data_IF_303138206162
#
_entry.id   IF_303138206162
#
_cell.length_a   1.000
_cell.length_b   1.000
_cell.length_c   1.000
_cell.angle_alpha   90.00
_cell.angle_beta   90.00
_cell.angle_gamma   90.00
#
_symmetry.space_group_name_H-M   'P 1'
#
loop_
_entity.id
_entity.type
_entity.pdbx_description
1 polymer ?
#
# COMPACT_ATOMS: atom_id res chain seq x y z
N UNK A 1 10.16 -10.78 -15.24
CA UNK A 1 10.72 -10.07 -13.92
C UNK A 1 10.65 -8.31 -13.95
N UNK A 2 10.05 -7.33 -13.63
CA UNK A 2 10.51 -6.14 -14.13
C UNK A 2 11.50 -5.42 -13.10
N UNK A 3 12.57 -5.27 -13.47
CA UNK A 3 13.95 -4.56 -12.74
C UNK A 3 13.40 -3.14 -12.22
N UNK A 4 13.52 -3.23 -10.77
CA UNK A 4 13.39 -1.90 -10.33
C UNK A 4 14.89 -0.85 -9.66
N UNK A 5 15.17 0.27 -9.95
CA UNK A 5 16.42 0.52 -9.25
C UNK A 5 15.93 0.95 -7.96
N UNK A 6 16.12 1.11 -7.17
CA UNK A 6 16.26 0.51 -5.24
C UNK A 6 17.72 1.75 -4.29
N UNK A 7 17.32 3.12 -3.91
CA UNK A 7 18.18 3.09 -3.09
C UNK A 7 17.65 3.41 -1.70
N UNK A 8 18.13 2.50 -0.93
CA UNK A 8 18.37 2.10 0.45
C UNK A 8 19.00 3.14 1.31
N UNK A 9 18.59 3.88 1.90
CA UNK A 9 18.61 5.21 2.93
C UNK A 9 18.41 4.47 4.37
N UNK A 10 17.73 3.62 4.81
CA UNK A 10 17.42 2.75 5.93
C UNK A 10 18.88 1.99 6.42
N UNK A 11 18.49 1.65 7.45
CA UNK A 11 19.30 0.70 8.05
C UNK A 11 18.93 -1.21 7.96
N UNK A 12 16.96 -1.42 7.39
CA UNK A 12 16.89 -2.36 7.10
C UNK A 12 17.14 -2.86 5.97
N UNK A 13 17.31 -4.54 5.79
CA UNK A 13 16.95 -5.05 4.51
C UNK A 13 16.15 -4.56 3.54
N UNK A 14 16.60 -4.59 2.22
CA UNK A 14 15.68 -4.51 1.05
C UNK A 14 14.65 -5.77 1.37
N UNK A 15 13.57 -5.14 0.49
CA UNK A 15 11.88 -5.68 0.56
C UNK A 15 12.06 -7.30 0.11
N UNK A 16 12.00 -8.43 0.39
CA UNK A 16 11.83 -9.37 -0.60
C UNK A 16 10.36 -10.04 -0.77
N UNK A 17 10.51 -10.70 -1.57
CA UNK A 17 8.89 -12.01 -1.92
C UNK A 17 9.17 -13.11 -0.49
N UNK A 18 8.40 -13.37 -0.10
CA UNK A 18 8.55 -14.22 0.99
C UNK A 18 8.03 -15.71 1.13
N UNK A 19 7.57 -15.73 -0.40
CA UNK A 19 7.52 -17.14 -1.02
C UNK A 19 7.50 -16.78 -2.41
N UNK A 20 7.70 -17.98 -3.54
CA UNK A 20 7.64 -18.19 -4.75
C UNK A 20 6.89 -17.41 -5.15
N UNK A 21 5.34 -17.36 -4.68
CA UNK A 21 3.87 -16.66 -5.34
C UNK A 21 3.55 -16.07 -4.43
N UNK A 22 4.37 -14.99 -3.71
CA UNK A 22 3.64 -13.82 -2.56
C UNK A 22 3.94 -12.83 -3.97
N UNK A 23 2.79 -12.23 -4.01
CA UNK A 23 2.25 -10.95 -4.51
C UNK A 23 3.10 -9.94 -4.27
N UNK A 24 3.67 -9.60 -2.88
CA UNK A 24 4.17 -8.75 -2.45
C UNK A 24 5.30 -8.58 -1.55
N UNK A 25 6.14 -7.44 -1.29
CA UNK A 25 7.08 -7.84 -0.40
C UNK A 25 7.51 -6.91 0.85
N UNK A 26 7.44 -7.25 2.01
CA UNK A 26 6.56 -7.23 3.53
C UNK A 26 7.74 -5.33 3.49
N UNK A 27 7.03 -4.17 3.66
CA UNK A 27 7.85 -3.24 3.82
C UNK A 27 7.77 -3.16 5.39
N UNK A 28 9.34 -2.93 5.71
CA UNK A 28 9.71 -2.65 7.31
C UNK A 28 9.73 -1.05 7.87
N UNK A 29 9.59 -0.77 9.39
CA UNK A 29 9.67 0.41 9.80
C UNK A 29 11.41 0.60 9.46
N UNK A 30 11.51 1.86 9.49
CA UNK A 30 13.03 2.16 9.47
C UNK A 30 13.24 3.42 10.86
N UNK A 31 12.96 3.07 11.81
CA UNK A 31 12.92 4.17 13.34
C UNK A 31 13.98 4.51 13.94
N UNK A 32 14.52 5.71 14.21
CA UNK A 32 14.85 5.68 15.38
C UNK A 32 14.78 5.90 16.93
N UNK A 33 13.92 5.53 17.20
CA UNK A 33 13.05 5.32 18.55
C UNK A 33 11.02 4.46 18.24
N UNK A 34 10.98 3.56 18.63
CA UNK A 34 9.46 2.98 18.85
C UNK A 34 8.65 4.35 18.70
N UNK A 35 7.24 3.29 17.96
CA UNK A 35 6.16 4.46 17.71
C UNK A 35 5.27 4.40 18.15
N UNK A 36 4.36 4.65 19.33
CA UNK A 36 3.52 4.34 19.91
C UNK A 36 2.12 5.43 18.64
N UNK A 37 1.29 4.39 18.21
CA UNK A 37 -0.08 4.42 17.79
C UNK A 37 -1.43 4.50 18.78
N UNK A 38 -1.79 5.58 19.15
CA UNK A 38 -3.10 5.22 20.18
C UNK A 38 -4.18 4.76 19.22
N UNK A 39 -5.38 4.54 19.40
CA UNK A 39 -6.45 4.23 18.96
C UNK A 39 -6.95 5.75 18.02
N UNK A 40 -7.40 5.12 16.50
CA UNK A 40 -8.02 6.23 15.55
C UNK A 40 -6.98 7.20 15.73
N UNK A 41 -5.29 7.09 15.70
CA UNK A 41 -4.16 7.64 15.29
C UNK A 41 -3.59 7.34 14.32
N UNK A 42 -3.13 8.09 13.30
CA UNK A 42 -2.43 7.77 12.19
C UNK A 42 -1.20 8.75 11.79
N UNK A 43 -0.14 7.96 11.85
CA UNK A 43 1.05 8.65 11.35
C UNK A 43 1.65 8.23 9.86
N UNK A 44 2.63 8.72 9.43
CA UNK A 44 3.70 8.48 8.83
C UNK A 44 4.72 7.33 9.08
N UNK A 45 5.17 6.55 8.79
CA UNK A 45 6.30 5.82 9.12
C UNK A 45 7.14 5.64 8.40
N UNK A 46 8.42 5.92 8.02
CA UNK A 46 9.11 5.78 7.53
C UNK A 46 9.73 4.27 6.66
N UNK A 47 10.31 4.29 5.71
CA UNK A 47 10.82 2.83 5.30
C UNK A 47 12.61 2.98 4.88
N UNK A 48 12.90 4.64 4.86
CA UNK A 48 14.09 4.42 4.21
C UNK A 48 14.44 4.38 2.96
N UNK A 49 13.34 3.58 1.87
CA UNK A 49 13.20 3.52 0.84
C UNK A 49 12.94 4.26 -0.45
N UNK A 50 13.79 4.47 -1.23
CA UNK A 50 13.03 4.89 -2.50
C UNK A 50 12.88 4.33 -3.50
N UNK A 51 12.16 4.51 -4.36
CA UNK A 51 12.52 3.55 -6.05
C UNK A 51 12.39 4.33 -7.11
N UNK A 52 12.75 4.19 -8.17
CA UNK A 52 12.62 4.30 -9.73
C UNK A 52 11.67 3.50 -10.21
N UNK A 53 10.23 3.62 -10.41
CA UNK A 53 9.82 2.37 -11.25
C UNK A 53 9.77 2.48 -12.90
N UNK A 54 9.70 2.18 -13.50
CA UNK A 54 9.52 2.01 -15.21
C UNK A 54 8.07 2.47 -15.42
N UNK A 55 8.22 3.39 -16.58
CA UNK A 55 6.58 4.01 -17.01
C UNK A 55 5.77 2.45 -17.02
N UNK A 56 4.46 2.81 -16.99
CA UNK A 56 3.21 1.59 -16.32
C UNK A 56 2.96 0.96 -16.18
N UNK A 57 3.91 1.08 -14.95
CA UNK A 57 3.68 0.39 -13.39
C UNK A 57 3.72 1.77 -12.28
N UNK A 58 2.64 0.98 -11.24
CA UNK A 58 2.79 1.89 -10.30
C UNK A 58 3.40 0.82 -8.95
N UNK A 59 3.64 1.29 -7.52
CA UNK A 59 3.43 0.12 -6.46
C UNK A 59 2.27 0.59 -5.51
N UNK A 60 2.26 -0.68 -5.14
CA UNK A 60 0.64 0.05 -4.20
C UNK A 60 1.26 -0.93 -2.78
N UNK A 61 1.19 0.20 -2.07
CA UNK A 61 1.43 0.06 -0.42
C UNK A 61 -0.19 -0.95 -0.02
N UNK A 62 -0.28 -1.67 0.79
CA UNK A 62 -1.05 -2.90 1.23
C UNK A 62 -1.14 -2.86 2.69
N UNK A 63 -2.22 -3.31 3.32
CA UNK A 63 -1.86 -3.77 4.69
C UNK A 63 -1.55 -5.07 4.73
N UNK A 64 -0.64 -5.60 5.49
CA UNK A 64 -0.71 -6.73 6.27
C UNK A 64 -1.72 -7.43 6.83
N UNK A 65 -2.14 -8.49 6.61
CA UNK A 65 -3.63 -9.22 6.69
C UNK A 65 -3.41 -9.56 8.58
N UNK A 66 -2.30 -10.57 8.48
CA UNK A 66 -2.07 -10.63 9.97
C UNK A 66 -2.39 -8.89 11.18
N UNK A 67 -2.04 -7.90 10.84
CA UNK A 67 -1.53 -6.91 11.51
C UNK A 67 -3.05 -6.06 11.27
N UNK A 68 -3.76 -6.38 10.36
CA UNK A 68 -5.36 -5.92 10.19
C UNK A 68 -6.09 -6.83 11.47
N UNK A 69 -6.17 -8.09 10.81
CA UNK A 69 -7.03 -9.07 11.77
C UNK A 69 -6.74 -8.55 13.37
N UNK A 70 -5.00 -8.79 13.69
CA UNK A 70 -5.01 -9.17 15.20
C UNK A 70 -4.77 -7.83 16.24
N UNK A 71 -4.59 -6.53 15.31
CA UNK A 71 -4.58 -5.35 15.82
C UNK A 71 -5.11 -4.11 15.73
N UNK A 72 -5.63 -4.55 14.43
CA UNK A 72 -6.91 -3.12 13.82
C UNK A 72 -5.57 -2.56 13.24
N UNK A 73 -4.69 -3.26 12.58
CA UNK A 73 -3.89 -1.90 11.91
C UNK A 73 -4.19 -1.57 10.50
N UNK A 74 -4.72 -0.80 10.18
CA UNK A 74 -4.38 -0.69 8.39
C UNK A 74 -3.41 0.33 7.62
N UNK A 75 -3.47 0.46 6.65
CA UNK A 75 -2.64 1.24 5.62
C UNK A 75 -3.66 2.69 5.41
N UNK A 76 -4.20 3.52 5.74
CA UNK A 76 -5.27 4.31 5.78
C UNK A 76 -5.59 4.88 4.25
N UNK A 77 -4.69 5.06 3.26
CA UNK A 77 -4.98 5.30 2.08
C UNK A 77 -4.60 3.93 1.56
N UNK A 78 -4.78 3.34 1.72
CA UNK A 78 -4.83 1.45 1.16
C UNK A 78 -5.74 1.75 -0.39
N UNK A 79 -5.21 0.87 -1.54
CA UNK A 79 -4.15 0.98 -1.97
C UNK A 79 -3.09 2.48 -1.33
N UNK A 80 -1.91 2.24 -1.26
CA UNK A 80 -0.87 3.33 -1.36
C UNK A 80 -0.54 3.70 -2.32
N UNK A 81 -0.52 4.39 -3.31
CA UNK A 81 -0.21 4.64 -4.50
C UNK A 81 1.49 5.23 -4.71
N UNK A 82 2.01 4.59 -5.24
CA UNK A 82 3.46 5.07 -5.75
C UNK A 82 4.05 5.37 -6.63
N UNK A 83 3.97 6.35 -7.30
CA UNK A 83 3.98 6.71 -9.44
C UNK A 83 5.46 6.18 -9.47
N UNK A 84 5.29 6.51 -10.94
CA UNK A 84 6.78 6.08 -11.63
C UNK A 84 7.88 7.20 -11.88
N UNK A 85 7.16 8.39 -11.60
CA UNK A 85 8.19 9.80 -11.23
C UNK A 85 8.43 10.08 -9.71
N UNK A 86 7.76 9.45 -8.79
CA UNK A 86 8.37 9.45 -7.50
C UNK A 86 9.64 8.91 -7.01
N UNK A 87 10.44 9.96 -6.89
CA UNK A 87 11.98 10.01 -6.04
C UNK A 87 12.35 9.94 -4.53
N UNK A 88 10.83 10.52 -3.93
CA UNK A 88 11.05 10.42 -2.28
C UNK A 88 10.91 8.91 -1.99
N UNK A 89 10.81 9.26 -0.43
CA UNK A 89 10.66 8.19 0.28
C UNK A 89 9.77 7.48 0.23
N UNK A 90 9.66 6.14 0.14
CA UNK A 90 8.40 5.05 0.25
C UNK A 90 7.48 5.21 2.06
N UNK A 91 6.97 6.20 2.75
CA UNK A 91 6.28 6.20 3.46
C UNK A 91 5.08 5.46 3.93
N UNK A 92 4.62 4.39 4.59
CA UNK A 92 3.18 3.52 4.88
C UNK A 92 3.05 4.72 5.81
N UNK A 93 1.31 5.24 5.13
CA UNK A 93 0.72 6.04 6.19
C UNK A 93 -0.54 4.88 7.08
N UNK A 94 0.26 4.88 8.59
CA UNK A 94 -0.14 3.37 9.07
C UNK A 94 -1.66 4.18 10.15
N UNK A 95 -2.88 3.43 9.99
CA UNK A 95 -3.62 3.98 11.31
C UNK A 95 -4.19 2.94 11.97
N UNK A 96 -4.41 3.27 13.42
CA UNK A 96 -4.65 2.57 14.45
C UNK A 96 -6.23 2.22 14.48
N UNK A 97 -7.30 1.48 14.31
CA UNK A 97 -8.95 1.41 14.49
C UNK A 97 -9.31 0.36 15.26
N UNK A 98 -8.23 -0.44 16.16
CA UNK A 98 -8.44 -0.62 17.29
C UNK A 98 -8.53 -0.38 18.79
N UNK A 99 -8.98 -0.55 19.86
CA UNK A 99 -9.07 0.09 20.75
C UNK A 99 -8.04 0.09 21.64
N UNK A 100 -6.95 -0.47 21.30
CA UNK A 100 -5.37 -0.55 22.12
C UNK A 100 -4.50 -0.10 21.82
N UNK A 101 -3.68 0.57 22.57
CA UNK A 101 -2.33 1.42 21.59
C UNK A 101 -1.29 0.14 21.11
N UNK A 102 -0.85 0.60 19.66
CA UNK A 102 0.03 -0.45 18.93
C UNK A 102 1.66 0.12 18.92
N UNK A 103 2.01 -0.37 19.40
CA UNK A 103 3.83 0.02 19.07
C UNK A 103 4.73 -0.52 18.21
N UNK A 104 4.39 0.36 17.00
CA UNK A 104 5.31 0.16 16.40
C UNK A 104 7.11 0.35 16.32
N UNK A 105 7.46 -0.99 16.45
CA UNK A 105 9.14 -1.04 16.16
C UNK A 105 10.15 -1.23 15.39
N UNK A 106 11.30 -0.57 15.47
CA UNK A 106 12.14 -0.57 14.74
C UNK A 106 12.50 -2.06 13.98
N UNK A 107 12.52 -2.27 12.03
CA UNK A 107 12.20 -3.16 11.71
C UNK A 107 11.34 -4.23 11.59
N UNK A 108 10.30 -3.79 11.95
CA UNK A 108 8.73 -4.21 11.99
C UNK A 108 8.02 -4.49 10.88
N UNK A 109 8.09 -5.56 10.15
CA UNK A 109 7.28 -5.29 8.97
C UNK A 109 5.67 -5.09 9.24
N UNK A 110 5.55 -3.63 8.59
CA UNK A 110 4.63 -2.65 8.79
C UNK A 110 3.28 -2.77 7.61
N UNK A 111 3.83 -3.14 6.40
CA UNK A 111 2.64 -3.19 5.39
C UNK A 111 3.59 -4.01 3.86
N UNK A 112 2.44 -4.36 2.99
CA UNK A 112 3.37 -4.74 1.66
C UNK A 112 3.33 -4.01 0.36
N UNK A 113 4.27 -4.37 -0.47
CA UNK A 113 4.71 -3.75 -1.38
C UNK A 113 4.06 -4.75 -2.70
N UNK A 114 3.03 -4.26 -3.22
CA UNK A 114 2.66 -4.96 -4.58
C UNK A 114 2.95 -3.70 -6.27
N UNK A 115 3.78 -4.85 -7.04
CA UNK A 115 3.66 -3.97 -8.08
C UNK A 115 2.57 -4.15 -9.13
N UNK A 116 2.05 -3.35 -9.56
CA UNK A 116 1.11 -3.47 -10.63
C UNK A 116 1.04 -2.73 -11.97
N UNK A 117 0.70 -2.79 -13.19
CA UNK A 117 0.52 -2.22 -14.30
C UNK A 117 -0.42 -1.35 -14.06
N UNK A 118 -0.36 -0.63 -14.67
CA UNK A 118 -1.99 0.48 -15.16
C UNK A 118 -1.57 1.20 -16.39
N UNK A 119 -2.92 1.93 -16.76
CA UNK A 119 -2.40 2.38 -18.26
C UNK A 119 -3.28 3.80 -18.06
N UNK A 120 -2.69 4.57 -19.32
CA UNK A 120 -3.23 6.08 -19.03
C UNK A 120 -4.48 6.08 -19.70
N UNK A 121 -5.75 6.87 -19.35
CA UNK A 121 -6.71 6.82 -20.32
C UNK A 121 -6.81 7.83 -20.42
N UNK A 122 -6.89 8.05 -22.04
CA UNK A 122 -7.80 9.82 -22.95
C UNK A 122 -9.18 9.71 -22.32
N UNK A 123 -9.67 10.38 -21.74
CA UNK A 123 -11.34 10.88 -21.21
C UNK A 123 -11.77 11.50 -22.92
N UNK A 124 -12.81 10.77 -23.44
CA UNK A 124 -13.77 11.17 -24.45
C UNK A 124 -15.08 11.34 -23.63
N UNK A 125 -15.37 12.60 -23.74
CA UNK A 125 -16.96 12.82 -23.65
C UNK A 125 -18.04 12.51 -24.48
N UNK A 126 -18.84 11.96 -24.17
CA UNK A 126 -20.28 11.58 -25.23
C UNK A 126 -21.49 12.03 -24.77
N UNK A 127 -23.04 12.00 -25.04
CA UNK A 127 -23.80 12.24 -24.79
C UNK A 127 -24.59 11.72 -23.98
N UNK A 128 -24.40 9.71 -24.52
CA UNK A 128 -25.13 8.26 -23.80
C UNK A 128 -23.58 7.56 -23.61
N UNK A 129 -23.72 6.33 -22.91
CA UNK A 129 -23.53 5.33 -23.34
C UNK A 129 -23.67 3.86 -23.57
N UNK A 130 -23.63 3.08 -23.92
CA UNK A 130 -23.76 2.31 -23.93
C UNK A 130 -24.38 0.83 -23.16
N UNK A 131 -25.39 0.07 -23.56
CA UNK A 131 -26.54 -0.36 -22.46
C UNK A 131 -25.31 -1.86 -21.97
N UNK A 132 -25.51 -2.25 -20.88
CA UNK A 132 -25.03 -3.10 -20.40
C UNK A 132 -25.83 -4.01 -19.62
N UNK A 133 -25.70 -5.20 -19.33
CA UNK A 133 -26.47 -6.18 -18.58
C UNK A 133 -26.55 -5.68 -16.89
N UNK A 134 -25.17 -5.26 -16.66
CA UNK A 134 -25.33 -4.37 -15.20
C UNK A 134 -25.94 -3.16 -14.73
N UNK A 135 -26.25 -2.12 -16.27
CA UNK A 135 -26.31 -1.38 -16.41
C UNK A 135 -26.05 0.14 -15.19
N UNK A 136 -26.66 0.48 -14.42
CA UNK A 136 -26.29 1.56 -13.46
C UNK A 136 -26.44 0.32 -12.00
N UNK A 137 -26.29 -0.70 -12.22
CA UNK A 137 -26.04 -1.25 -10.98
C UNK A 137 -25.15 -1.31 -10.05
N UNK A 138 -25.16 -0.80 -8.67
CA UNK A 138 -23.87 -0.83 -7.80
C UNK A 138 -24.45 -1.23 -6.32
N UNK A 139 -23.14 -0.83 -5.70
CA UNK A 139 -23.72 -1.17 -3.91
C UNK A 139 -24.13 -2.18 -3.24
N UNK A 140 -23.85 -3.26 -4.49
CA UNK A 140 -24.74 -4.57 -3.55
C UNK A 140 -25.83 -4.70 -4.57
N UNK A 141 -26.07 -4.11 -5.66
CA UNK A 141 -26.73 -4.61 -7.07
C UNK A 141 -27.89 -5.76 -7.32
N UNK A 142 -26.48 -6.72 -6.43
CA UNK A 142 -26.20 -8.20 -7.08
C UNK A 142 -26.87 -9.25 -5.44
N UNK A 143 -26.77 -8.54 -4.51
CA UNK A 143 -26.59 -9.15 -3.43
C UNK A 143 -28.62 -9.66 -2.44
N UNK A 144 -28.82 -10.50 -2.49
CA UNK A 144 -30.18 -11.38 -2.04
C UNK A 144 -29.69 -11.59 -0.83
N UNK A 145 -29.54 -10.73 0.11
CA UNK A 145 -30.06 -11.16 1.87
C UNK A 145 -29.68 -10.16 2.39
#
# INVERSE_FOLDING_TARGET
MVKIQVVNRGHQQLPAYATAQSAGMDLRANLAEPIVLHPLERRLIPTGLHIALPEGYEAQVRPRSGLALKHGLTVLNSPGTIDADYRGEIGVVLVNLSQDDFVVNDGERIAQLVIARYEQAALVTVETLDETERGEGGYGHTGVK
#
